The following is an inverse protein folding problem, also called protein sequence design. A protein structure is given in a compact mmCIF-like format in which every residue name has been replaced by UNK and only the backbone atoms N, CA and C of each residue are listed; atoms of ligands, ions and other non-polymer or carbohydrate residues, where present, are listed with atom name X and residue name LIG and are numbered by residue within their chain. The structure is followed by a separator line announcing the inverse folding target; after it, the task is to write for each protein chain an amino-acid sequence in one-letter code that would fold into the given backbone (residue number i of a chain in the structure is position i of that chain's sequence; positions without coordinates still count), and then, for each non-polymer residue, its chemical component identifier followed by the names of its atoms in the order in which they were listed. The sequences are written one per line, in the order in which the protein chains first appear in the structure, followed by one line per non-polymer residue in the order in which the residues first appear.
data_IF_070490766809
#
_entry.id   IF_070490766809
#
_cell.length_a   1.000
_cell.length_b   1.000
_cell.length_c   1.000
_cell.angle_alpha   90.00
_cell.angle_beta   90.00
_cell.angle_gamma   90.00
#
_symmetry.space_group_name_H-M   'P 1'
#
loop_
_entity.id
_entity.type
_entity.pdbx_description
1 polymer ?
#
# COMPACT_ATOMS: atom_id res chain seq x y z
N UNK A 1 18.67 -7.36 -7.28
CA UNK A 1 18.18 -8.19 -8.28
C UNK A 1 17.68 -9.37 -7.25
N UNK A 2 18.27 -9.97 -5.91
CA UNK A 2 17.04 -11.00 -5.22
C UNK A 2 15.55 -10.21 -4.52
N UNK A 3 15.95 -9.05 -4.11
CA UNK A 3 14.70 -8.56 -3.66
C UNK A 3 13.63 -8.02 -4.78
N UNK A 4 14.54 -7.88 -6.06
CA UNK A 4 13.04 -8.25 -7.26
C UNK A 4 12.77 -9.28 -7.58
N UNK A 5 13.39 -10.33 -7.66
CA UNK A 5 12.94 -11.72 -7.73
C UNK A 5 12.56 -12.39 -7.01
N UNK A 6 12.30 -12.56 -5.71
CA UNK A 6 11.60 -11.72 -4.37
C UNK A 6 10.14 -11.78 -4.34
N UNK A 7 10.21 -9.93 -4.91
CA UNK A 7 8.85 -9.60 -4.93
C UNK A 7 8.21 -9.96 -6.48
N UNK A 8 8.75 -9.86 -7.28
CA UNK A 8 7.87 -10.55 -8.75
C UNK A 8 7.79 -11.79 -8.39
N UNK A 9 8.81 -12.86 -7.62
CA UNK A 9 7.40 -14.07 -7.11
C UNK A 9 6.14 -14.28 -6.26
N UNK A 10 6.13 -13.12 -5.59
CA UNK A 10 5.26 -12.71 -4.79
C UNK A 10 4.28 -12.44 -5.53
N UNK A 11 4.06 -12.07 -6.63
CA UNK A 11 3.03 -11.16 -7.66
C UNK A 11 1.87 -12.60 -8.31
N UNK A 12 0.54 -12.51 -8.06
CA UNK A 12 -0.10 -13.77 -8.48
C UNK A 12 -0.10 -13.74 -10.17
N UNK A 13 -0.09 -14.83 -10.71
CA UNK A 13 0.22 -14.80 -12.32
C UNK A 13 -1.17 -14.41 -12.83
N UNK A 14 -1.02 -13.60 -13.81
CA UNK A 14 -2.67 -12.92 -14.49
C UNK A 14 -2.90 -13.88 -15.45
N UNK A 15 -4.10 -13.73 -15.86
CA UNK A 15 -4.66 -14.73 -16.82
C UNK A 15 -3.98 -13.58 -18.14
N UNK A 16 -3.46 -14.19 -19.10
CA UNK A 16 -2.68 -13.95 -20.41
C UNK A 16 -3.03 -12.64 -21.08
N UNK A 17 -3.65 -11.74 -20.14
CA UNK A 17 -3.79 -10.98 -21.24
C UNK A 17 -3.48 -9.34 -20.79
N UNK A 18 -2.99 -9.21 -19.16
CA UNK A 18 -2.77 -7.77 -18.63
C UNK A 18 -1.75 -8.07 -17.66
N UNK A 19 -0.56 -7.18 -18.48
CA UNK A 19 0.78 -6.88 -17.65
C UNK A 19 1.62 -8.41 -17.49
N UNK A 20 2.57 -8.26 -18.27
CA UNK A 20 3.74 -9.61 -18.62
C UNK A 20 4.71 -9.17 -17.76
N UNK A 21 5.23 -9.35 -16.23
CA UNK A 21 6.50 -9.53 -15.35
C UNK A 21 7.43 -9.90 -16.35
N UNK A 22 7.64 -10.59 -17.19
CA UNK A 22 8.65 -10.88 -18.48
C UNK A 22 8.97 -9.54 -19.39
N UNK A 23 8.16 -8.48 -19.75
CA UNK A 23 7.95 -7.27 -20.02
C UNK A 23 8.77 -6.22 -18.99
N UNK A 24 8.45 -6.80 -17.77
CA UNK A 24 8.77 -5.71 -16.77
C UNK A 24 10.63 -5.64 -16.56
N UNK A 25 11.03 -6.96 -16.40
CA UNK A 25 12.04 -7.52 -16.14
C UNK A 25 12.86 -7.46 -17.82
N UNK A 26 12.77 -7.58 -18.70
CA UNK A 26 13.37 -7.24 -19.99
C UNK A 26 13.34 -5.56 -20.20
N UNK A 27 12.47 -5.13 -19.63
CA UNK A 27 12.57 -3.02 -19.58
C UNK A 27 13.63 -2.68 -18.37
N UNK A 28 13.76 -3.43 -17.50
CA UNK A 28 14.76 -3.19 -16.21
C UNK A 28 16.07 -4.00 -16.65
N UNK A 29 15.84 -5.05 -17.66
CA UNK A 29 17.53 -5.09 -17.84
C UNK A 29 18.28 -4.84 -19.28
N UNK A 30 16.92 -3.81 -20.07
CA UNK A 30 17.55 -3.15 -20.72
C UNK A 30 18.06 -1.62 -20.59
N UNK A 31 17.75 -1.29 -19.18
CA UNK A 31 18.59 -0.26 -17.98
C UNK A 31 19.87 -1.21 -18.27
N UNK A 32 20.81 -0.60 -18.85
CA UNK A 32 22.12 -1.85 -18.62
C UNK A 32 23.11 -0.40 -17.75
N UNK A 33 22.34 0.55 -16.90
CA UNK A 33 23.44 1.20 -16.41
C UNK A 33 23.55 1.08 -14.95
N UNK A 34 24.53 0.16 -14.33
CA UNK A 34 24.43 0.09 -12.70
C UNK A 34 24.39 1.09 -11.73
N UNK A 35 24.54 2.64 -12.31
CA UNK A 35 23.95 3.60 -11.16
C UNK A 35 22.99 3.81 -11.23
N UNK A 36 22.42 3.80 -12.52
CA UNK A 36 20.62 4.42 -12.73
C UNK A 36 19.87 3.26 -12.18
N UNK A 37 20.25 2.25 -12.20
CA UNK A 37 19.42 1.03 -12.20
C UNK A 37 19.24 1.03 -10.73
N UNK A 38 20.80 1.44 -9.86
CA UNK A 38 20.67 1.51 -8.36
C UNK A 38 19.99 2.35 -7.44
N UNK A 39 19.47 3.26 -8.53
CA UNK A 39 19.11 4.78 -8.04
C UNK A 39 17.85 4.37 -8.23
N UNK A 40 16.89 3.74 -9.44
CA UNK A 40 15.69 3.17 -9.52
C UNK A 40 15.37 2.29 -8.78
N UNK A 41 16.34 1.73 -8.27
CA UNK A 41 15.83 0.18 -7.27
C UNK A 41 16.16 0.75 -6.22
N UNK A 42 16.84 1.46 -5.79
CA UNK A 42 16.60 2.44 -4.49
C UNK A 42 15.10 3.40 -4.38
N UNK A 43 14.51 3.66 -5.77
CA UNK A 43 13.62 4.64 -5.54
C UNK A 43 12.00 3.49 -5.47
N UNK A 44 12.31 2.51 -6.35
CA UNK A 44 11.39 1.30 -6.16
C UNK A 44 10.85 0.62 -5.04
N UNK A 45 12.14 0.33 -4.40
CA UNK A 45 11.99 -0.52 -2.82
C UNK A 45 12.58 0.70 -2.04
N UNK A 46 11.96 1.81 -1.72
CA UNK A 46 12.36 2.23 -0.53
C UNK A 46 11.96 2.04 1.03
N UNK A 47 13.62 1.29 0.86
CA UNK A 47 13.46 1.12 2.11
C UNK A 47 13.37 1.84 3.54
N UNK A 48 12.44 1.79 4.18
CA UNK A 48 12.03 2.83 5.42
C UNK A 48 12.70 2.40 6.13
N UNK A 49 14.50 1.99 6.89
CA UNK A 49 15.54 1.93 7.24
C UNK A 49 14.96 1.68 8.63
N UNK A 50 13.82 2.41 9.44
CA UNK A 50 13.09 2.44 10.74
C UNK A 50 11.94 2.49 10.64
N UNK A 51 11.61 1.16 10.01
CA UNK A 51 10.33 1.50 10.28
C UNK A 51 9.88 -0.03 11.81
N UNK A 52 9.50 0.50 12.70
CA UNK A 52 8.91 -0.15 13.67
C UNK A 52 7.50 -1.34 13.32
N UNK A 53 7.33 -2.25 13.41
CA UNK A 53 6.33 -3.16 12.29
C UNK A 53 5.16 -3.19 13.65
N UNK A 54 5.55 -3.11 14.68
CA UNK A 54 4.11 -2.81 15.63
C UNK A 54 3.53 -1.71 16.04
N UNK A 55 4.00 -0.41 15.79
CA UNK A 55 3.60 0.39 15.11
C UNK A 55 3.07 0.84 14.13
N UNK A 56 2.96 -0.24 13.42
CA UNK A 56 1.96 -0.28 11.84
C UNK A 56 0.92 -1.28 12.15
N UNK A 57 0.36 -1.96 13.07
CA UNK A 57 -0.17 -2.97 13.70
C UNK A 57 -2.23 -2.07 13.66
N UNK A 58 -2.83 -2.90 13.59
CA UNK A 58 -4.17 -1.72 14.48
C UNK A 58 -4.82 -2.02 13.03
N UNK A 59 -6.07 -0.32 13.34
CA UNK A 59 -6.89 -0.26 12.26
C UNK A 59 -6.60 1.13 11.67
N UNK A 60 -6.35 1.41 10.16
CA UNK A 60 -6.41 2.03 9.01
C UNK A 60 -7.67 2.88 8.26
N UNK A 61 -7.83 3.79 7.86
CA UNK A 61 -8.73 3.91 6.36
C UNK A 61 -8.25 4.54 5.57
N UNK A 62 -8.81 3.50 4.49
CA UNK A 62 -8.12 4.34 3.15
C UNK A 62 -8.95 5.88 2.63
N UNK A 63 -7.86 6.92 3.09
CA UNK A 63 -7.99 8.30 2.13
C UNK A 63 -7.72 8.69 0.99
N UNK A 64 -6.71 7.58 0.58
CA UNK A 64 -6.23 8.09 -1.16
C UNK A 64 -6.38 6.38 -1.88
N UNK A 65 -6.97 6.46 -3.03
CA UNK A 65 -6.68 5.48 -3.39
C UNK A 65 -6.76 5.44 -5.29
N UNK A 66 -6.06 4.43 -5.83
CA UNK A 66 -6.19 4.38 -7.48
C UNK A 66 -7.77 3.38 -7.81
N UNK A 67 -8.68 4.42 -7.75
CA UNK A 67 -10.44 3.84 -8.14
C UNK A 67 -10.32 3.32 -9.33
N UNK A 68 -9.25 3.18 -10.47
CA UNK A 68 -9.68 1.97 -11.43
C UNK A 68 -9.69 0.52 -10.96
N UNK A 69 -8.71 0.76 -10.11
CA UNK A 69 -8.36 -1.07 -9.34
C UNK A 69 -9.31 -0.94 -8.22
N UNK A 70 -8.94 -0.35 -7.03
CA UNK A 70 -10.46 -0.39 -6.29
C UNK A 70 -11.40 0.51 -6.50
N UNK A 71 -12.98 -0.13 -6.58
CA UNK A 71 -13.82 0.76 -6.77
C UNK A 71 -14.69 1.03 -6.24
N UNK A 72 -14.13 0.66 -4.54
CA UNK A 72 -15.04 0.66 -3.34
C UNK A 72 -14.71 2.08 -2.95
N UNK A 73 -15.70 2.37 -1.72
CA UNK A 73 -15.27 4.02 -2.03
C UNK A 73 -14.95 3.97 -0.55
N UNK A 74 -14.78 2.87 0.27
CA UNK A 74 -13.83 3.33 1.60
C UNK A 74 -13.12 1.90 2.39
N UNK A 75 -12.54 1.74 2.40
CA UNK A 75 -11.45 0.64 2.68
C UNK A 75 -11.29 1.04 4.42
N UNK A 76 -11.30 0.00 5.29
CA UNK A 76 -10.95 0.05 6.45
C UNK A 76 -10.11 -1.17 6.66
N UNK A 77 -8.77 -1.18 7.02
CA UNK A 77 -7.87 -2.11 7.41
C UNK A 77 -7.76 -2.32 8.65
N UNK A 78 -7.49 -3.65 8.69
CA UNK A 78 -7.06 -4.49 10.01
C UNK A 78 -5.44 -4.68 9.90
N UNK A 79 -4.64 -4.53 10.66
CA UNK A 79 -3.42 -5.40 10.43
C UNK A 79 -3.03 -6.02 11.87
N UNK A 80 -2.90 -7.27 12.02
CA UNK A 80 -2.71 -7.96 13.77
C UNK A 80 -1.48 -8.99 13.28
N UNK A 81 -0.75 -8.87 14.11
CA UNK A 81 0.24 -9.72 14.44
C UNK A 81 0.20 -10.95 14.85
N UNK A 82 0.75 -11.96 13.90
CA UNK A 82 0.66 -12.96 14.16
C UNK A 82 2.09 -13.91 14.80
N UNK A 83 3.14 -13.32 13.85
CA UNK A 83 4.56 -13.87 14.20
C UNK A 83 5.62 -12.86 14.29
N UNK A 84 6.80 -12.53 15.05
CA UNK A 84 7.56 -11.82 15.19
C UNK A 84 8.95 -12.39 15.82
N UNK A 85 9.83 -11.95 14.96
CA UNK A 85 10.98 -12.41 15.47
C UNK A 85 12.06 -11.05 15.31
N UNK A 86 13.20 -11.08 15.91
CA UNK A 86 14.12 -9.90 15.31
C UNK A 86 14.63 -9.69 14.16
N UNK A 87 14.34 -10.74 13.12
CA UNK A 87 15.02 -10.43 11.68
C UNK A 87 13.31 -10.92 10.64
N UNK A 88 12.26 -11.21 11.39
CA UNK A 88 10.58 -11.36 10.38
C UNK A 88 9.57 -11.19 11.30
N UNK A 89 8.59 -10.55 10.62
CA UNK A 89 7.08 -10.60 11.41
C UNK A 89 6.67 -10.88 10.28
N UNK A 90 5.13 -11.65 10.19
CA UNK A 90 3.98 -11.94 9.23
C UNK A 90 2.70 -11.39 10.18
N UNK A 91 1.67 -10.48 9.72
CA UNK A 91 0.97 -10.15 10.20
C UNK A 91 -0.11 -10.05 9.08
N UNK A 92 -1.62 -10.46 9.47
CA UNK A 92 -2.83 -10.13 8.60
C UNK A 92 -3.04 -9.48 8.48
N UNK A 93 -4.05 -8.90 7.00
CA UNK A 93 -4.45 -7.90 6.37
C UNK A 93 -5.69 -8.17 5.99
N UNK A 94 -6.73 -7.79 6.94
CA UNK A 94 -8.29 -7.82 6.64
C UNK A 94 -8.60 -6.66 6.41
N UNK A 95 -9.41 -6.32 4.92
CA UNK A 95 -10.20 -5.37 4.44
C UNK A 95 -11.30 -4.98 4.59
N UNK A 96 -12.37 -4.13 5.24
CA UNK A 96 -13.49 -3.99 4.93
C UNK A 96 -13.71 -2.94 4.21
N UNK A 97 -14.51 -3.08 3.08
CA UNK A 97 -14.71 -1.93 2.18
C UNK A 97 -16.18 -1.71 1.50
N UNK A 98 -16.66 -0.70 1.10
CA UNK A 98 -18.09 -0.84 0.85
C UNK A 98 -17.93 -0.20 -0.86
N UNK A 99 -18.71 -1.35 -1.48
CA UNK A 99 -18.78 -1.23 -2.98
C UNK A 99 -20.68 -2.21 -3.21
N UNK A 100 -21.31 -1.00 -3.63
CA UNK A 100 -22.62 -1.50 -3.85
C UNK A 100 -23.71 -0.70 -2.92
N UNK A 101 -23.28 -0.58 -2.31
CA UNK A 101 -24.10 -0.65 -0.73
C UNK A 101 -24.29 -1.81 0.31
N UNK A 102 -22.95 -2.60 -0.29
CA UNK A 102 -22.76 -3.95 -0.03
C UNK A 102 -21.33 -4.23 0.89
N UNK A 103 -20.93 -4.48 2.16
CA UNK A 103 -19.75 -4.49 2.42
C UNK A 103 -19.17 -5.81 2.11
N UNK A 104 -18.10 -5.43 1.51
CA UNK A 104 -16.64 -6.64 0.71
C UNK A 104 -15.60 -6.95 2.14
N UNK A 105 -15.27 -8.12 2.27
CA UNK A 105 -14.30 -8.46 2.93
C UNK A 105 -13.03 -8.90 1.83
N UNK A 106 -12.01 -8.16 2.33
CA UNK A 106 -10.80 -8.96 1.25
C UNK A 106 -9.90 -9.78 2.64
N UNK A 107 -9.27 -10.50 2.39
CA UNK A 107 -8.30 -10.88 3.65
C UNK A 107 -6.77 -12.04 2.81
N UNK A 108 -5.98 -10.98 3.62
CA UNK A 108 -4.51 -10.82 3.14
C UNK A 108 -3.45 -11.34 4.01
N UNK A 109 -2.13 -10.82 3.54
CA UNK A 109 -1.52 -10.96 4.82
C UNK A 109 -0.31 -10.31 4.37
N UNK A 110 0.43 -9.63 5.59
CA UNK A 110 1.54 -9.07 5.17
C UNK A 110 2.96 -9.84 5.70
N UNK A 111 4.06 -9.41 5.24
CA UNK A 111 5.72 -10.35 5.69
C UNK A 111 6.54 -9.20 5.70
N UNK A 112 7.73 -8.97 6.70
CA UNK A 112 8.68 -8.63 6.53
C UNK A 112 9.61 -9.53 6.00
N UNK A 113 10.57 -9.24 5.06
CA UNK A 113 11.43 -9.85 4.50
C UNK A 113 12.87 -9.57 4.59
N UNK A 114 13.63 -10.08 4.67
CA UNK A 114 14.64 -9.52 4.95
C UNK A 114 15.33 -9.33 6.13
N UNK A 115 16.86 -8.83 6.43
CA UNK A 115 17.83 -8.48 7.58
C UNK A 115 17.28 -7.03 7.68
N UNK A 116 17.01 -6.36 6.29
CA UNK A 116 16.72 -5.10 6.39
C UNK A 116 15.31 -4.38 6.77
N UNK A 117 15.15 -3.30 7.73
CA UNK A 117 14.15 -3.05 8.20
C UNK A 117 13.66 -2.20 7.43
N UNK A 118 11.95 -2.28 7.20
CA UNK A 118 10.90 -2.18 6.13
C UNK A 118 11.28 -2.41 4.96
N UNK A 119 11.70 -3.72 4.77
CA UNK A 119 11.15 -4.30 3.71
C UNK A 119 9.68 -4.91 3.67
N UNK A 120 9.02 -4.51 3.98
CA UNK A 120 7.61 -5.16 4.43
C UNK A 120 6.44 -5.37 2.92
N UNK A 121 6.29 -6.41 2.67
CA UNK A 121 5.31 -6.84 1.55
C UNK A 121 4.23 -7.08 2.19
N UNK A 122 2.88 -6.69 1.61
CA UNK A 122 1.44 -6.67 2.09
C UNK A 122 0.35 -7.24 0.92
N UNK A 123 0.03 -8.65 0.45
CA UNK A 123 -0.94 -8.84 -0.08
C UNK A 123 -2.22 -8.69 0.72
N UNK A 124 -3.24 -7.47 0.14
CA UNK A 124 -4.62 -7.32 0.39
C UNK A 124 -5.39 -8.25 0.07
N UNK A 125 -5.03 -9.46 -0.86
CA UNK A 125 -6.30 -10.45 -0.53
C UNK A 125 -7.42 -9.62 -1.52
N UNK A 126 -7.33 -8.45 -1.76
CA UNK A 126 -8.23 -7.65 -3.07
C UNK A 126 -7.58 -8.59 -4.36
N UNK A 127 -9.12 -9.12 -5.62
CA UNK A 127 -8.92 -9.57 -6.72
C UNK A 127 -7.76 -9.16 -8.07
N UNK A 128 -8.06 -7.96 -7.49
CA UNK A 128 -7.16 -6.95 -8.81
C UNK A 128 -5.80 -6.67 -8.15
N UNK A 129 -5.61 -6.83 -6.89
CA UNK A 129 -3.97 -6.15 -6.67
C UNK A 129 -3.38 -7.88 -6.88
N UNK A 130 -2.69 -7.49 -8.13
CA UNK A 130 -1.54 -9.20 -8.53
C UNK A 130 -0.76 -9.10 -7.83
N UNK A 131 -0.05 -8.31 -7.29
CA UNK A 131 1.38 -7.71 -6.32
C UNK A 131 0.97 -7.46 -4.95
N UNK A 132 2.19 -7.83 -4.17
CA UNK A 132 1.97 -6.89 -3.20
C UNK A 132 2.68 -5.36 -2.63
N UNK A 133 2.06 -4.92 -1.90
CA UNK A 133 2.24 -3.44 -2.12
C UNK A 133 3.39 -3.37 -0.72
N UNK A 134 4.45 -2.40 -0.45
CA UNK A 134 5.44 -1.91 0.21
C UNK A 134 4.96 -0.43 0.62
N UNK A 135 5.34 0.22 1.24
CA UNK A 135 5.36 1.50 2.16
C UNK A 135 6.30 1.82 1.58
N UNK A 136 5.67 2.95 1.11
CA UNK A 136 6.46 3.67 0.53
C UNK A 136 6.70 5.21 0.97
N UNK A 137 6.38 5.41 2.24
CA UNK A 137 6.35 6.45 3.07
C UNK A 137 5.38 6.26 4.17
N UNK A 138 5.89 6.53 5.70
CA UNK A 138 5.02 6.38 6.41
C UNK A 138 5.69 7.32 7.32
N UNK A 139 4.72 8.46 7.82
CA UNK A 139 4.67 9.69 8.78
C UNK A 139 4.05 10.18 10.06
N UNK A 140 3.91 10.67 10.49
CA UNK A 140 3.15 10.85 12.07
C UNK A 140 3.63 10.39 12.89
N UNK A 141 3.92 10.49 14.21
CA UNK A 141 3.78 9.68 15.32
C UNK A 141 3.05 10.51 16.05
N UNK A 142 1.87 9.68 16.23
CA UNK A 142 0.97 10.44 17.78
C UNK A 142 2.16 10.61 19.02
N UNK A 143 1.09 11.02 20.48
CA UNK A 143 1.95 10.71 21.60
C UNK A 143 2.25 9.25 22.67
N UNK A 144 1.15 8.38 21.48
CA UNK A 144 1.34 6.92 21.68
C UNK A 144 2.59 6.67 21.28
N UNK A 145 3.31 6.85 20.09
CA UNK A 145 4.25 6.93 19.32
C UNK A 145 3.85 5.88 18.09
N UNK A 146 2.32 5.69 17.74
CA UNK A 146 2.00 5.10 16.99
C UNK A 146 2.08 6.00 15.38
N UNK A 147 2.55 5.47 14.19
CA UNK A 147 2.04 5.99 12.65
C UNK A 147 0.73 6.41 12.98
N UNK A 148 0.64 7.87 11.67
CA UNK A 148 -0.71 8.50 11.75
C UNK A 148 -0.89 7.93 10.14
N UNK A 149 -0.40 8.38 9.34
CA UNK A 149 -0.29 7.57 8.09
C UNK A 149 0.44 6.67 7.40
N UNK A 150 0.35 6.19 6.06
CA UNK A 150 1.64 5.54 5.62
C UNK A 150 0.73 5.64 4.06
N UNK A 151 1.96 5.46 3.16
CA UNK A 151 1.56 5.59 1.59
C UNK A 151 1.80 3.84 0.68
N UNK A 152 1.01 3.20 0.72
CA UNK A 152 1.51 1.43 0.32
C UNK A 152 1.36 1.59 -1.55
N UNK A 153 2.56 1.54 -2.22
CA UNK A 153 2.50 1.13 -3.86
C UNK A 153 3.37 0.01 -3.78
N UNK A 154 2.87 -0.27 -5.08
CA UNK A 154 3.87 -1.69 -5.94
C UNK A 154 5.27 -0.80 -6.98
N UNK A 155 5.93 -1.24 -7.33
CA UNK A 155 7.24 -0.62 -7.72
C UNK A 155 6.98 0.28 -8.81
N UNK A 156 6.16 0.17 -9.22
CA UNK A 156 5.32 1.18 -10.67
C UNK A 156 4.52 1.79 -10.33
N UNK A 157 4.83 2.15 -9.02
CA UNK A 157 3.84 3.53 -8.42
C UNK A 157 2.48 3.35 -8.61
N UNK A 158 1.74 2.09 -9.03
CA UNK A 158 0.16 1.73 -9.53
C UNK A 158 0.00 0.28 -9.09
N UNK A 159 -1.27 -0.42 -8.48
CA UNK A 159 -1.73 0.71 -7.48
C UNK A 159 -1.09 1.64 -6.46
N UNK A 160 -1.62 2.64 -6.04
CA UNK A 160 -1.01 3.55 -4.84
C UNK A 160 -1.99 3.46 -3.65
N UNK A 161 -2.35 3.63 -2.47
CA UNK A 161 -2.67 4.08 -1.77
C UNK A 161 -2.42 4.73 -0.31
N UNK A 162 -3.42 5.92 0.27
CA UNK A 162 -2.84 6.16 1.46
C UNK A 162 -3.60 5.42 2.26
N UNK A 163 -3.39 5.36 3.61
CA UNK A 163 -4.23 4.77 5.12
C UNK A 163 -3.52 5.67 5.59
N UNK A 164 -4.76 6.39 7.16
CA UNK A 164 -4.86 7.10 8.11
C UNK A 164 -5.60 6.22 9.01
N UNK A 165 -4.75 6.73 10.49
CA UNK A 165 -5.65 6.05 11.44
C UNK A 165 -6.79 7.13 12.10
N UNK A 166 -6.48 8.27 10.99
CA UNK A 166 -7.54 8.92 11.89
C UNK A 166 -7.37 10.17 10.58
N UNK A 167 -9.33 10.29 9.93
CA UNK A 167 -9.56 11.04 8.64
C UNK A 167 -9.75 12.65 9.23
N UNK A 168 -9.99 13.24 10.54
CA UNK A 168 -9.83 14.51 10.68
C UNK A 168 -8.36 15.32 10.82
N UNK A 169 -7.54 14.35 11.57
CA UNK A 169 -5.79 14.91 11.61
C UNK A 169 -5.85 14.75 10.47
N UNK A 170 -6.02 13.66 9.34
CA UNK A 170 -5.22 13.76 8.18
C UNK A 170 -5.69 15.13 7.30
N UNK A 171 -6.83 15.54 6.90
CA UNK A 171 -7.11 16.40 6.63
C UNK A 171 -6.62 17.62 6.75
N UNK A 172 -6.40 17.73 7.99
CA UNK A 172 -5.78 18.89 8.66
C UNK A 172 -4.54 19.11 9.02
N UNK A 173 -3.59 17.93 8.99
CA UNK A 173 -2.29 17.74 9.13
C UNK A 173 -1.39 17.72 8.20
N UNK A 174 -1.80 16.15 7.80
CA UNK A 174 -1.63 15.23 6.59
C UNK A 174 -1.48 15.39 5.39
N UNK A 175 -2.45 15.85 5.07
CA UNK A 175 -3.19 16.15 3.13
C UNK A 175 -2.25 16.57 2.52
N UNK A 176 -1.67 17.66 3.50
CA UNK A 176 -0.62 18.36 2.15
C UNK A 176 0.76 17.40 2.31
N UNK A 177 1.55 17.28 3.19
CA UNK A 177 2.13 16.59 2.80
C UNK A 177 2.26 15.24 2.09
N UNK A 178 1.36 14.64 2.13
CA UNK A 178 1.06 13.33 1.29
C UNK A 178 1.22 13.65 0.02
N UNK A 179 -0.02 14.76 -0.27
CA UNK A 179 -0.53 15.34 -1.87
C UNK A 179 1.48 16.03 -2.26
N UNK A 180 1.87 16.59 -1.48
CA UNK A 180 4.31 16.70 -2.11
C UNK A 180 4.44 15.93 -2.77
N UNK A 181 4.33 14.65 -1.61
CA UNK A 181 4.98 13.68 -1.65
C UNK A 181 4.98 12.55 -3.00
N UNK A 182 3.49 12.58 -2.75
CA UNK A 182 2.80 11.51 -4.31
C UNK A 182 3.05 12.37 -5.28
N UNK A 183 3.16 13.95 -5.52
CA UNK A 183 3.02 14.25 -7.21
C UNK A 183 4.70 14.42 -7.34
N UNK A 184 5.80 14.85 -5.92
CA UNK A 184 6.97 15.07 -6.48
C UNK A 184 7.81 13.70 -6.49
N UNK A 185 6.91 12.53 -6.36
CA UNK A 185 8.10 10.98 -6.36
C UNK A 185 7.39 10.64 -7.65
N UNK A 186 6.39 11.32 -8.27
CA UNK A 186 5.93 10.51 -9.54
C UNK A 186 4.50 9.39 -9.24
N UNK A 187 3.95 9.84 -8.46
CA UNK A 187 3.32 8.58 -8.08
C UNK A 187 1.70 9.34 -9.43
N UNK A 188 1.39 10.50 -9.62
CA UNK A 188 0.41 11.35 -10.22
C UNK A 188 0.82 11.55 -11.98
N UNK A 189 2.27 11.14 -12.19
CA UNK A 189 3.03 11.73 -13.63
C UNK A 189 1.77 10.85 -14.01
N UNK A 190 2.16 11.89 -15.59
CA UNK A 190 1.17 11.22 -17.16
C UNK A 190 1.19 9.40 -17.37
N UNK A 191 2.83 9.06 -17.25
CA UNK A 191 2.94 7.92 -17.18
C UNK A 191 2.47 7.31 -16.40
N UNK A 192 2.25 6.98 -14.86
CA UNK A 192 1.27 6.80 -13.98
C UNK A 192 -0.23 6.96 -14.19
N UNK A 193 -0.25 8.06 -14.72
CA UNK A 193 -1.58 9.31 -15.50
C UNK A 193 -2.76 8.09 -16.62
N UNK A 194 -1.76 6.83 -17.27
CA UNK A 194 -2.65 6.61 -18.47
C UNK A 194 -3.78 6.30 -18.35
N UNK A 195 -4.09 5.77 -16.81
CA UNK A 195 -5.67 5.53 -16.19
C UNK A 195 -5.55 5.63 -14.98
N UNK A 196 -4.99 6.27 -13.74
CA UNK A 196 -4.38 6.52 -12.73
C UNK A 196 -4.73 7.97 -11.76
N UNK A 197 -6.29 8.26 -11.55
CA UNK A 197 -6.40 9.20 -11.12
C UNK A 197 -6.52 8.93 -9.57
N UNK A 198 -5.57 9.34 -8.77
CA UNK A 198 -6.17 8.76 -6.99
C UNK A 198 -6.57 10.23 -6.59
N UNK A 199 -7.84 9.31 -6.26
CA UNK A 199 -9.20 9.36 -5.52
C UNK A 199 -9.39 9.96 -4.36
N UNK A 200 -9.44 11.27 -3.86
CA UNK A 200 -9.75 11.60 -2.54
C UNK A 200 -10.74 10.23 -2.08
N UNK A 201 -10.98 9.48 -0.82
CA UNK A 201 -11.99 9.08 -0.25
C UNK A 201 -13.09 10.18 0.37
N UNK A 202 -14.15 9.92 0.22
CA UNK A 202 -14.88 10.72 0.91
C UNK A 202 -14.99 10.35 2.55
N UNK A 203 -14.87 11.31 3.80
CA UNK A 203 -15.13 10.71 4.89
C UNK A 203 -16.05 10.43 5.53
N UNK A 204 -17.27 10.81 5.09
CA UNK A 204 -18.22 10.65 5.36
C UNK A 204 -19.18 9.03 5.08
N UNK A 205 -18.56 8.84 3.74
CA UNK A 205 -18.80 6.85 3.27
C UNK A 205 -17.85 5.82 4.20
N UNK A 206 -16.70 6.63 4.87
CA UNK A 206 -15.78 5.88 5.85
C UNK A 206 -16.56 5.69 6.81
N UNK A 207 -17.23 6.52 7.71
CA UNK A 207 -17.78 7.00 8.77
C UNK A 207 -18.76 6.43 8.76
N UNK A 208 -19.94 6.03 7.76
CA UNK A 208 -20.89 5.07 7.52
C UNK A 208 -20.52 3.35 7.82
N UNK A 209 -19.57 2.86 6.67
CA UNK A 209 -19.13 1.53 7.22
C UNK A 209 -18.01 1.04 8.55
N UNK A 210 -17.62 2.43 9.11
CA UNK A 210 -17.15 2.23 10.39
C UNK A 210 -18.45 1.68 11.41
N UNK A 211 -19.48 2.75 11.24
CA UNK A 211 -20.42 2.47 12.36
C UNK A 211 -21.12 1.28 12.04
N UNK A 212 -21.12 0.74 10.44
CA UNK A 212 -21.67 -0.22 10.19
C UNK A 212 -20.81 -1.78 10.93
N UNK A 213 -19.74 -1.72 10.76
CA UNK A 213 -18.99 -2.62 11.71
C UNK A 213 -18.75 -2.93 12.93
N UNK A 214 -18.51 -1.73 13.95
CA UNK A 214 -18.42 -1.43 15.19
C UNK A 214 -20.21 -1.91 15.72
N UNK A 215 -21.35 -2.00 14.87
CA UNK A 215 -22.21 -2.35 15.37
C UNK A 215 -22.69 -4.04 15.20
N UNK A 216 -21.71 -4.62 14.51
CA UNK A 216 -22.05 -6.06 14.02
C UNK A 216 -22.65 -6.38 13.23
N UNK A 217 -22.93 -5.60 12.28
CA UNK A 217 -23.82 -5.78 11.44
C UNK A 217 -22.70 -6.19 9.60
N UNK A 218 -21.96 -6.75 9.95
CA UNK A 218 -20.47 -7.01 9.53
C UNK A 218 -19.84 -8.48 9.56
#
# INVERSE_FOLDING_TARGET
MRLFENYAASCRPTNKRDFNMDQLANLLQSFQMDEVATKQYNSLFFSMADMQIEKFMGKWYTVVDSKEVHKEDCGIFYFDMVLQTPYTATFTSKQYAFLNNDVVTNEGYGSMVGPEPGAVLITTGHERDQCPFTPVRIGGLNDEGEYQYMILSTPLKYPTMVLTRDMEQFETKWKREVYDFVEKNGFMSPMAALNTRLHFTDTDVCRKVNKLYENGNV
#
